data_IF_106361313924
#
_entry.id   IF_106361313924
#
_cell.length_a   1.000
_cell.length_b   1.000
_cell.length_c   1.000
_cell.angle_alpha   90.00
_cell.angle_beta   90.00
_cell.angle_gamma   90.00
#
_symmetry.space_group_name_H-M   'P 1'
#
loop_
_entity.id
_entity.type
_entity.pdbx_description
1 polymer ?
#
# COMPACT_ATOMS: atom_id res chain seq x y z
N UNK A 1 -13.52 -4.65 -8.33
CA UNK A 1 -13.71 -6.56 -7.47
C UNK A 1 -12.21 -6.23 -6.66
N UNK A 2 -12.36 -6.74 -5.30
CA UNK A 2 -11.33 -6.30 -4.86
C UNK A 2 -10.72 -7.86 -4.42
N UNK A 3 -9.16 -7.71 -4.76
CA UNK A 3 -8.59 -8.89 -5.18
C UNK A 3 -7.78 -9.16 -3.71
N UNK A 4 -7.46 -10.41 -3.57
CA UNK A 4 -7.07 -10.65 -2.27
C UNK A 4 -5.70 -11.72 -2.80
N UNK A 5 -4.96 -11.54 -1.60
CA UNK A 5 -3.38 -12.36 -1.77
C UNK A 5 -2.47 -12.43 -0.79
N UNK A 6 -2.53 -14.06 -0.39
CA UNK A 6 -1.62 -14.20 0.94
C UNK A 6 -0.61 -13.33 0.46
N UNK A 7 0.46 -13.40 1.82
CA UNK A 7 2.01 -12.75 1.49
C UNK A 7 2.77 -13.10 0.98
N UNK A 8 2.65 -14.43 0.77
CA UNK A 8 3.08 -15.69 0.22
C UNK A 8 3.64 -15.87 -1.10
N UNK A 9 2.32 -15.06 -1.74
CA UNK A 9 2.30 -14.57 -3.46
C UNK A 9 2.51 -13.35 -3.81
N UNK A 10 4.03 -13.05 -3.22
CA UNK A 10 4.78 -11.68 -3.61
C UNK A 10 4.20 -11.23 -5.24
N UNK A 11 5.01 -11.38 -5.62
CA UNK A 11 5.40 -11.44 -7.13
C UNK A 11 3.40 -10.94 -7.49
N UNK A 12 2.41 -11.11 -7.18
CA UNK A 12 1.19 -10.34 -7.33
C UNK A 12 1.13 -9.15 -6.62
N UNK A 13 1.57 -9.25 -5.53
CA UNK A 13 1.26 -8.09 -4.53
C UNK A 13 2.29 -7.45 -5.27
N UNK A 14 3.20 -7.28 -5.70
CA UNK A 14 4.32 -6.67 -6.37
C UNK A 14 3.14 -5.68 -7.81
N UNK A 15 2.68 -6.49 -8.26
CA UNK A 15 2.11 -6.27 -9.57
C UNK A 15 1.08 -5.15 -9.21
N UNK A 16 -0.18 -5.70 -8.37
CA UNK A 16 -1.42 -4.98 -7.97
C UNK A 16 -0.81 -3.81 -7.50
N UNK A 17 0.34 -3.82 -6.16
CA UNK A 17 0.64 -2.30 -5.71
C UNK A 17 0.77 -1.55 -6.88
N UNK A 18 1.82 -1.52 -7.35
CA UNK A 18 2.32 -0.77 -8.51
C UNK A 18 1.13 -0.46 -9.91
N UNK A 19 0.52 -1.20 -9.74
CA UNK A 19 -0.74 -0.85 -10.64
C UNK A 19 -1.73 -0.09 -9.71
N UNK A 20 -1.91 0.32 -8.16
CA UNK A 20 -2.94 1.00 -7.47
C UNK A 20 -2.25 2.15 -7.09
N UNK A 21 -1.12 2.03 -7.29
CA UNK A 21 -0.06 3.58 -7.00
C UNK A 21 0.24 4.17 -8.19
N UNK A 22 -0.06 3.33 -9.46
CA UNK A 22 0.48 4.23 -10.96
C UNK A 22 0.18 5.46 -10.74
N UNK A 23 1.03 6.57 -11.36
CA UNK A 23 0.80 7.98 -11.60
C UNK A 23 0.15 8.75 -9.98
N UNK A 24 0.08 8.12 -9.10
CA UNK A 24 -0.16 8.81 -7.48
C UNK A 24 1.14 9.30 -7.02
N UNK A 25 2.27 8.68 -7.01
CA UNK A 25 3.19 9.00 -6.08
C UNK A 25 4.65 8.19 -6.78
N UNK A 26 5.60 8.26 -5.47
CA UNK A 26 6.86 7.65 -6.26
C UNK A 26 6.45 6.09 -5.72
N UNK A 27 6.23 4.96 -6.34
CA UNK A 27 6.20 3.65 -6.12
C UNK A 27 8.35 3.13 -6.75
N UNK A 28 7.99 2.50 -5.31
CA UNK A 28 9.22 1.86 -5.72
C UNK A 28 9.10 0.15 -5.08
N UNK A 29 9.63 -1.02 -5.64
CA UNK A 29 9.76 -2.12 -5.49
C UNK A 29 10.81 -2.95 -5.64
N UNK A 30 11.10 -3.94 -4.99
CA UNK A 30 12.16 -5.00 -5.39
C UNK A 30 12.05 -6.21 -4.69
N UNK A 31 13.11 -7.49 -4.82
CA UNK A 31 12.14 -8.93 -4.26
C UNK A 31 12.01 -8.85 -2.82
N UNK A 32 11.98 -7.93 -1.78
CA UNK A 32 11.37 -8.12 -0.49
C UNK A 32 10.71 -6.59 -0.28
N UNK A 33 10.39 -5.60 -0.89
CA UNK A 33 9.65 -4.80 -0.56
C UNK A 33 9.02 -4.13 -1.60
N UNK A 34 7.83 -3.36 -1.29
CA UNK A 34 6.95 -2.98 -2.26
C UNK A 34 6.58 -1.25 -2.10
N UNK A 35 6.72 -0.03 -1.72
CA UNK A 35 6.09 1.44 -1.19
C UNK A 35 5.92 2.25 -2.31
N UNK A 36 5.18 2.74 -1.90
CA UNK A 36 4.31 4.55 -2.12
C UNK A 36 4.76 5.58 -1.02
N UNK A 37 5.02 6.83 -1.82
CA UNK A 37 4.97 7.75 -1.17
C UNK A 37 4.67 9.17 -1.92
N UNK A 38 3.25 9.80 -1.71
CA UNK A 38 2.75 10.57 -2.20
C UNK A 38 3.92 11.68 -2.49
N UNK A 39 3.80 12.63 -3.61
CA UNK A 39 4.17 13.98 -3.99
C UNK A 39 3.71 15.46 -3.44
N UNK A 40 4.78 15.74 -2.92
CA UNK A 40 4.22 17.12 -2.62
C UNK A 40 3.42 18.40 -4.47
N UNK A 41 2.42 18.72 -3.95
CA UNK A 41 1.95 19.30 -2.74
C UNK A 41 0.88 18.97 -1.73
N UNK A 42 0.74 17.53 -1.98
CA UNK A 42 -0.21 16.42 -1.63
C UNK A 42 -0.30 16.18 -0.06
N UNK A 43 -0.82 15.85 0.77
CA UNK A 43 -0.74 15.50 2.07
C UNK A 43 0.67 14.32 1.86
N UNK A 44 1.39 14.37 3.05
CA UNK A 44 2.35 13.17 3.16
C UNK A 44 2.00 12.28 3.73
N UNK A 45 1.74 11.07 2.67
CA UNK A 45 1.60 9.56 3.35
C UNK A 45 2.52 8.63 2.35
N UNK A 46 2.28 7.58 2.93
CA UNK A 46 3.10 6.12 2.30
C UNK A 46 2.98 5.07 3.35
N UNK A 47 3.27 4.18 1.84
CA UNK A 47 2.67 2.37 2.85
C UNK A 47 4.07 1.67 2.33
N UNK A 48 4.50 0.86 2.72
CA UNK A 48 5.60 -0.38 2.42
C UNK A 48 4.66 -1.36 2.99
N UNK A 49 5.10 -2.53 2.23
CA UNK A 49 4.85 -3.97 2.55
C UNK A 49 5.91 -5.00 1.90
N UNK A 50 6.40 -5.38 2.98
CA UNK A 50 7.82 -6.25 2.88
C UNK A 50 7.40 -7.77 2.60
N UNK A 51 7.96 -8.73 1.99
CA UNK A 51 7.51 -10.05 1.42
C UNK A 51 7.48 -10.70 2.62
N UNK A 52 8.25 -10.40 3.40
CA UNK A 52 8.57 -11.24 4.88
C UNK A 52 6.68 -11.20 5.92
N UNK A 53 5.93 -10.26 5.16
CA UNK A 53 4.96 -9.79 6.27
C UNK A 53 4.64 -8.69 6.97
N UNK A 54 6.00 -7.89 6.83
CA UNK A 54 5.84 -6.76 7.92
C UNK A 54 5.13 -5.75 6.75
N UNK A 55 5.02 -4.44 7.37
CA UNK A 55 3.98 -3.67 6.66
C UNK A 55 4.53 -2.26 7.54
N UNK A 56 4.73 -1.08 7.11
CA UNK A 56 4.29 -0.17 7.73
C UNK A 56 3.99 1.03 6.98
N UNK A 57 2.87 1.76 7.48
CA UNK A 57 2.39 3.17 6.96
C UNK A 57 2.14 4.46 7.70
N UNK A 58 2.48 5.55 7.09
CA UNK A 58 2.21 6.77 7.75
C UNK A 58 1.83 7.90 6.84
N UNK A 59 1.02 8.40 7.84
CA UNK A 59 0.79 10.01 7.73
C UNK A 59 0.84 10.81 8.56
N UNK A 60 0.83 12.04 8.29
CA UNK A 60 1.06 13.05 9.28
C UNK A 60 0.30 12.63 10.76
N UNK A 61 1.47 12.58 11.58
CA UNK A 61 1.26 12.70 13.23
C UNK A 61 0.79 11.40 13.74
N UNK A 62 0.65 10.44 12.34
CA UNK A 62 0.53 8.56 12.47
C UNK A 62 0.91 7.63 11.91
N UNK A 63 1.99 6.91 12.63
CA UNK A 63 2.68 5.79 12.13
C UNK A 63 2.17 4.46 12.49
N UNK A 64 1.98 3.73 11.56
CA UNK A 64 1.96 1.87 12.56
C UNK A 64 2.89 0.94 11.33
N UNK A 65 3.48 0.13 12.42
CA UNK A 65 4.33 -0.60 12.15
C UNK A 65 4.01 -2.33 12.37
N UNK A 66 3.37 -3.18 11.65
CA UNK A 66 2.60 -4.60 12.38
C UNK A 66 3.23 -5.89 11.01
N UNK A 67 3.12 -7.01 11.38
CA UNK A 67 2.68 -7.88 10.91
C UNK A 67 1.67 -8.73 9.98
N UNK A 68 1.46 -8.95 8.99
CA UNK A 68 0.67 -9.16 8.19
C UNK A 68 0.43 -10.81 7.52
N UNK A 69 -0.35 -11.25 7.33
CA UNK A 69 -0.59 -12.64 6.68
C UNK A 69 -1.22 -12.47 5.28
N UNK A 70 -1.80 -11.79 4.72
CA UNK A 70 -2.71 -10.77 3.65
C UNK A 70 -2.87 -9.52 3.34
N UNK A 71 -2.85 -9.46 1.90
CA UNK A 71 -3.31 -8.09 1.78
C UNK A 71 -4.53 -8.24 0.26
N UNK A 72 -5.46 -7.42 0.40
CA UNK A 72 -6.64 -6.96 -0.06
C UNK A 72 -6.34 -5.68 -0.57
N UNK A 73 -6.33 -5.74 -2.52
CA UNK A 73 -6.58 -4.63 -3.23
C UNK A 73 -7.67 -4.70 -3.55
N UNK A 74 -7.85 -3.20 -3.14
CA UNK A 74 -9.20 -2.28 -4.09
C UNK A 74 -8.96 -1.01 -4.83
N UNK A 75 -9.64 -0.36 -5.74
CA UNK A 75 -9.08 1.11 -6.76
C UNK A 75 -8.41 1.86 -5.75
N UNK A 76 -9.00 2.21 -4.98
CA UNK A 76 -8.70 3.22 -3.54
C UNK A 76 -8.37 2.97 -2.38
N UNK A 77 -8.24 1.56 -1.95
CA UNK A 77 -7.19 1.35 -1.08
C UNK A 77 -6.79 -0.44 -0.55
N UNK A 78 -5.92 -0.04 0.44
CA UNK A 78 -5.08 -1.37 0.53
C UNK A 78 -5.86 -1.79 1.96
N UNK A 79 -5.94 -3.09 2.13
CA UNK A 79 -6.56 -3.69 3.82
C UNK A 79 -5.21 -4.78 4.08
N UNK A 80 -4.63 -4.70 4.84
CA UNK A 80 -3.73 -5.23 5.31
C UNK A 80 -4.26 -6.39 6.76
N UNK A 81 -4.12 -7.63 6.53
CA UNK A 81 -4.69 -8.84 7.68
C UNK A 81 -3.73 -9.55 8.05
N UNK A 82 -3.89 -9.77 9.80
CA UNK A 82 -2.76 -10.63 10.11
C UNK A 82 -3.15 -10.51 11.58
N UNK A 83 -2.75 -11.50 12.69
CA UNK A 83 -3.37 -12.09 13.32
C UNK A 83 -4.03 -11.32 14.52
N UNK A 84 -3.67 -10.01 14.90
CA UNK A 84 -3.82 -9.21 15.90
C UNK A 84 -4.30 -7.55 14.89
N UNK A 85 -4.21 -7.76 13.70
CA UNK A 85 -4.23 -6.18 12.84
C UNK A 85 -5.21 -6.75 11.81
N UNK A 86 -6.06 -5.25 11.85
CA UNK A 86 -7.05 -5.42 10.36
C UNK A 86 -6.91 -4.06 9.89
N UNK A 87 -5.84 -3.52 9.33
CA UNK A 87 -5.48 -2.06 8.72
C UNK A 87 -5.70 -1.91 7.49
N UNK A 88 -6.72 -0.43 7.18
CA UNK A 88 -7.13 0.02 5.92
C UNK A 88 -6.03 0.83 5.32
N UNK A 89 -5.47 1.25 4.69
CA UNK A 89 -4.48 2.64 3.99
C UNK A 89 -5.63 2.62 3.10
N UNK A 90 -6.20 3.78 3.41
CA UNK A 90 -7.05 4.38 2.32
C UNK A 90 -6.27 5.72 1.26
N UNK A 91 -6.04 5.51 0.19
CA UNK A 91 -5.88 6.44 -0.78
C UNK A 91 -6.60 7.78 -0.29
N UNK A 92 -5.83 9.14 -0.05
CA UNK A 92 -6.52 10.37 -0.13
C UNK A 92 -6.72 10.32 -1.35
N UNK A 93 -8.74 11.61 -1.29
CA UNK A 93 -8.69 11.59 -2.44
C UNK A 93 -8.36 12.85 -3.19
N UNK A 94 -7.24 13.61 -2.89
CA UNK A 94 -6.57 14.43 -3.22
C UNK A 94 -5.53 13.97 -3.99
N UNK A 95 -5.29 13.02 -3.87
CA UNK A 95 -4.37 12.19 -4.73
C UNK A 95 -4.95 11.49 -5.71
N UNK A 96 -6.03 10.46 -5.65
CA UNK A 96 -6.18 10.03 -6.01
C UNK A 96 -6.83 10.90 -7.61
N UNK A 97 -7.34 12.01 -7.18
CA UNK A 97 -7.50 13.22 -8.72
C UNK A 97 -6.11 12.96 -9.57
N UNK A 98 -4.87 12.76 -9.28
CA UNK A 98 -4.19 12.79 -10.03
C UNK A 98 -4.20 11.42 -11.20
N UNK A 99 -4.75 10.43 -11.27
CA UNK A 99 -4.93 9.23 -11.71
C UNK A 99 -4.95 9.64 -13.50
N UNK A 100 -4.40 9.31 -14.53
CA UNK A 100 -4.51 9.76 -15.23
C UNK A 100 -4.05 11.15 -16.03
N UNK A 101 -3.40 11.92 -14.91
CA UNK A 101 -3.02 13.29 -15.30
C UNK A 101 -1.56 12.83 -15.86
#
# INVERSE_FOLDING_TARGET
>A
MDEEFAIEQWDKIIVKFTQIFDGLGTVLHNEEMASFTSRAPDVETGIAIYSNGQFSASMPLHGIDSMVSKVIFSNTAITLLGESIDYTYRIPPEILKRRGE
#
